data_IF_945803977050
#
_entry.id   IF_945803977050
#
_cell.length_a   1.000
_cell.length_b   1.000
_cell.length_c   1.000
_cell.angle_alpha   90.00
_cell.angle_beta   90.00
_cell.angle_gamma   90.00
#
_symmetry.space_group_name_H-M   'P 1'
#
loop_
_entity.id
_entity.type
_entity.pdbx_description
1 polymer ?
#
# COMPACT_ATOMS: atom_id res chain seq x y z
N UNK A 1 -32.97 3.88 0.38
CA UNK A 1 -32.29 3.04 0.79
C UNK A 1 -30.48 2.43 -0.03
N UNK A 2 -31.49 2.35 -1.27
CA UNK A 2 -30.48 1.61 -2.26
C UNK A 2 -29.12 2.63 -2.67
N UNK A 3 -29.39 3.33 -2.94
CA UNK A 3 -28.51 4.63 -3.42
C UNK A 3 -27.07 4.59 -2.85
N UNK A 4 -27.44 4.42 -1.07
CA UNK A 4 -26.30 4.53 -0.02
C UNK A 4 -25.64 3.38 -0.36
N UNK A 5 -26.43 2.09 0.31
CA UNK A 5 -25.74 0.70 0.30
C UNK A 5 -24.32 0.82 -1.08
N UNK A 6 -24.96 0.90 -2.05
CA UNK A 6 -24.31 1.36 -3.82
C UNK A 6 -22.93 2.18 -3.47
N UNK A 7 -22.99 3.27 -2.83
CA UNK A 7 -22.31 4.45 -2.44
C UNK A 7 -21.19 3.44 -1.61
N UNK A 8 -21.55 2.92 -0.57
CA UNK A 8 -20.48 2.45 0.22
C UNK A 8 -19.79 1.26 -0.24
N UNK A 9 -20.31 0.49 -1.04
CA UNK A 9 -19.55 -0.74 -1.66
C UNK A 9 -18.96 -0.33 -3.03
N UNK A 10 -19.06 0.89 -3.57
CA UNK A 10 -18.04 1.34 -4.59
C UNK A 10 -16.81 1.51 -3.96
N UNK A 11 -17.26 2.07 -2.51
CA UNK A 11 -15.99 3.42 -2.31
C UNK A 11 -15.17 2.23 -0.96
N UNK A 12 -15.32 1.25 -0.59
CA UNK A 12 -14.84 -0.29 -0.33
C UNK A 12 -13.92 -0.77 -1.22
N UNK A 13 -14.81 -0.89 -2.63
CA UNK A 13 -13.99 -1.52 -3.86
C UNK A 13 -12.65 -0.68 -4.22
N UNK A 14 -13.12 0.88 -4.55
CA UNK A 14 -12.32 1.78 -4.70
C UNK A 14 -11.06 1.62 -3.69
N UNK A 15 -11.36 1.41 -2.57
CA UNK A 15 -10.57 1.52 -1.31
C UNK A 15 -9.65 0.64 -1.74
N UNK A 16 -9.87 -0.78 -1.48
CA UNK A 16 -9.31 -1.82 -1.62
C UNK A 16 -8.57 -2.16 -3.01
N UNK A 17 -8.65 -1.80 -3.90
CA UNK A 17 -8.29 -1.97 -5.03
C UNK A 17 -6.89 -0.70 -4.94
N UNK A 18 -6.92 0.22 -4.69
CA UNK A 18 -6.05 1.58 -4.19
C UNK A 18 -5.33 0.62 -3.23
N UNK A 19 -5.58 0.55 -1.95
CA UNK A 19 -4.46 0.10 -1.03
C UNK A 19 -3.69 -1.81 -2.13
N UNK A 20 -4.26 -2.50 -2.83
CA UNK A 20 -3.51 -3.17 -3.14
C UNK A 20 -2.55 -2.91 -3.67
N UNK A 21 -3.05 -1.49 -4.97
CA UNK A 21 -2.05 -1.60 -6.05
C UNK A 21 -0.93 -1.29 -5.51
N UNK A 22 -1.10 -0.26 -3.93
CA UNK A 22 0.08 0.60 -3.21
C UNK A 22 0.98 -0.98 -2.79
N UNK A 23 0.45 -1.69 -2.69
CA UNK A 23 0.99 -2.83 -1.95
C UNK A 23 2.07 -3.30 -2.59
N UNK A 24 1.32 -4.11 -3.97
CA UNK A 24 1.91 -4.69 -5.06
C UNK A 24 3.20 -3.56 -5.52
N UNK A 25 2.93 -2.35 -5.78
CA UNK A 25 4.07 -1.24 -5.86
C UNK A 25 5.53 -1.18 -4.87
N UNK A 26 5.09 -1.73 -3.30
CA UNK A 26 5.95 -1.27 -2.51
C UNK A 26 6.12 -2.84 -2.60
N UNK A 27 5.81 -3.83 -2.79
CA UNK A 27 6.51 -5.85 -3.31
C UNK A 27 7.56 -5.78 -4.57
N UNK A 28 7.25 -4.57 -5.43
CA UNK A 28 8.43 -4.82 -6.39
C UNK A 28 9.49 -4.33 -5.88
N UNK A 29 10.41 -5.11 -6.87
CA UNK A 29 12.04 -4.77 -6.45
C UNK A 29 12.85 -3.40 -7.40
N UNK A 30 13.63 -2.47 -6.04
CA UNK A 30 14.14 -1.45 -6.83
C UNK A 30 15.25 -1.56 -7.43
N UNK A 31 15.71 -1.62 -8.37
CA UNK A 31 17.46 -1.61 -9.02
C UNK A 31 17.72 -0.42 -9.65
N UNK A 32 18.67 -0.13 -8.89
CA UNK A 32 19.88 1.10 -9.54
C UNK A 32 20.21 1.28 -11.18
N UNK A 33 20.04 2.31 -11.79
CA UNK A 33 21.08 2.13 -13.12
C UNK A 33 22.25 2.01 -12.99
N UNK A 34 22.99 1.14 -11.99
CA UNK A 34 24.09 0.71 -12.56
C UNK A 34 24.67 -0.77 -12.15
N UNK A 35 25.98 -0.87 -12.47
CA UNK A 35 26.27 -2.23 -12.62
C UNK A 35 27.26 -2.84 -11.51
N UNK A 36 27.38 -3.91 -10.99
CA UNK A 36 28.48 -4.32 -10.16
C UNK A 36 29.63 -5.03 -11.02
N UNK A 37 30.74 -5.30 -10.33
CA UNK A 37 31.85 -6.02 -10.60
C UNK A 37 31.58 -7.28 -11.79
N UNK A 38 30.50 -7.51 -11.62
CA UNK A 38 30.05 -8.88 -11.69
C UNK A 38 28.84 -9.24 -13.29
N UNK A 39 28.52 -7.44 -13.68
CA UNK A 39 28.16 -7.09 -14.25
C UNK A 39 26.39 -6.98 -13.80
N UNK A 40 25.96 -7.25 -12.94
CA UNK A 40 24.08 -7.29 -12.67
C UNK A 40 23.60 -6.28 -12.01
N UNK A 41 22.60 -6.36 -12.48
CA UNK A 41 22.08 -4.35 -11.76
C UNK A 41 22.34 -4.34 -10.34
N UNK A 42 23.10 -3.59 -9.71
CA UNK A 42 22.29 -3.29 -8.01
C UNK A 42 21.02 -3.40 -7.46
N UNK A 43 20.72 -4.29 -7.16
CA UNK A 43 19.30 -4.28 -6.69
C UNK A 43 19.20 -3.42 -4.73
N UNK A 44 18.34 -3.21 -5.09
CA UNK A 44 18.57 -2.39 -3.38
C UNK A 44 17.48 -2.80 -2.62
N UNK A 45 16.24 -3.49 -3.06
CA UNK A 45 15.71 -4.23 -2.14
C UNK A 45 14.15 -3.92 -2.39
N UNK A 46 13.19 -4.12 -1.95
CA UNK A 46 11.62 -3.87 -1.94
C UNK A 46 11.34 -2.54 -0.98
N UNK A 47 10.32 -1.85 -1.55
CA UNK A 47 9.50 -0.76 -0.56
C UNK A 47 9.14 -0.82 0.50
N UNK A 48 9.09 -2.27 0.89
CA UNK A 48 9.07 -2.85 2.46
C UNK A 48 10.58 -3.20 3.01
N UNK A 49 11.21 -3.45 2.36
CA UNK A 49 12.53 -4.06 3.30
C UNK A 49 13.83 -3.63 2.51
N UNK A 50 14.60 -2.99 2.70
CA UNK A 50 16.23 -2.18 1.85
C UNK A 50 16.92 -3.31 2.20
N UNK A 51 17.79 -3.60 1.16
CA UNK A 51 18.84 -4.72 1.28
C UNK A 51 19.61 -3.84 0.85
N UNK A 52 20.51 -3.33 1.07
CA UNK A 52 21.93 -2.26 1.13
C UNK A 52 23.33 -3.39 0.92
N UNK A 53 23.36 -4.63 1.27
CA UNK A 53 24.34 -5.20 1.27
C UNK A 53 25.03 -5.77 0.14
N UNK A 54 24.19 -5.82 -1.11
CA UNK A 54 25.48 -5.48 -2.58
C UNK A 54 25.40 -4.47 -3.07
N UNK A 55 25.27 -2.99 -2.38
CA UNK A 55 25.14 -1.81 -2.57
C UNK A 55 26.58 -1.34 -1.97
N UNK A 56 26.84 -1.95 -0.71
CA UNK A 56 27.86 -1.81 0.18
C UNK A 56 28.97 -3.10 -0.17
N UNK A 57 29.45 -3.79 -1.13
CA UNK A 57 29.43 -4.87 -1.41
C UNK A 57 30.11 -3.95 -2.94
N UNK A 58 29.31 -3.69 -3.62
CA UNK A 58 29.55 -3.16 -5.00
C UNK A 58 30.91 -1.81 -4.80
N UNK A 59 31.56 -1.32 -3.86
CA UNK A 59 32.11 -0.41 -3.80
C UNK A 59 33.29 0.44 -5.07
N UNK A 60 33.37 1.29 -4.39
CA UNK A 60 34.02 2.41 -5.15
C UNK A 60 33.94 4.00 -4.87
N UNK A 61 34.46 5.22 -5.87
CA UNK A 61 34.50 6.58 -5.25
C UNK A 61 32.77 6.57 -5.34
N UNK A 62 31.82 5.67 -5.75
CA UNK A 62 30.56 6.02 -5.46
C UNK A 62 29.77 5.57 -4.40
N UNK A 63 28.86 6.54 -3.90
CA UNK A 63 28.34 5.97 -2.66
C UNK A 63 27.11 5.21 -3.48
N UNK A 64 26.88 4.07 -3.60
CA UNK A 64 25.79 3.24 -3.57
C UNK A 64 24.83 2.67 -2.89
N UNK A 65 25.25 3.18 -1.48
CA UNK A 65 23.80 3.16 -0.30
C UNK A 65 23.29 4.30 -0.41
N UNK A 66 23.81 5.22 -0.43
CA UNK A 66 23.08 6.54 -0.24
C UNK A 66 21.64 6.39 -1.69
N UNK A 67 22.27 6.33 -2.94
CA UNK A 67 21.18 5.78 -4.42
C UNK A 67 20.70 5.29 -3.54
N UNK A 68 20.73 4.45 -3.42
CA UNK A 68 19.82 3.09 -3.18
C UNK A 68 18.71 3.46 -2.19
N UNK A 69 19.25 4.56 -1.07
CA UNK A 69 18.19 5.15 -0.22
C UNK A 69 17.07 5.96 -0.66
N UNK A 70 17.72 6.83 -1.38
CA UNK A 70 16.63 7.64 -2.24
C UNK A 70 16.06 7.22 -3.51
N UNK A 71 16.60 5.82 -3.62
CA UNK A 71 15.37 4.99 -4.88
C UNK A 71 14.61 4.67 -3.87
N UNK A 72 14.36 3.79 -2.89
CA UNK A 72 13.68 3.36 -1.78
C UNK A 72 12.75 4.07 -1.77
N UNK A 73 12.91 5.68 -1.07
CA UNK A 73 12.25 6.61 -0.48
C UNK A 73 11.59 7.26 -1.46
N UNK A 74 12.30 7.24 -3.03
CA UNK A 74 11.02 7.83 -4.07
C UNK A 74 9.89 6.74 -4.37
N UNK A 75 9.91 5.19 -3.85
CA UNK A 75 8.94 4.64 -3.94
C UNK A 75 7.93 4.37 -2.86
N UNK A 76 8.12 4.92 -1.46
CA UNK A 76 7.81 5.07 -0.60
C UNK A 76 7.10 6.73 -0.21
N UNK A 77 7.54 7.65 -0.99
CA UNK A 77 6.98 8.61 -0.98
C UNK A 77 5.26 8.74 -1.46
N UNK A 78 5.23 7.19 -2.95
CA UNK A 78 3.85 8.10 -2.84
C UNK A 78 3.15 6.89 -2.46
N UNK A 79 3.68 5.54 -2.73
CA UNK A 79 2.72 4.09 -2.15
C UNK A 79 2.57 4.13 -0.63
N UNK A 80 3.15 4.83 0.15
CA UNK A 80 3.08 5.05 1.73
C UNK A 80 1.43 5.86 1.98
N UNK A 81 1.40 6.95 1.25
CA UNK A 81 0.26 7.98 1.52
C UNK A 81 -0.41 6.93 0.74
N UNK A 82 -0.82 6.30 -0.24
CA UNK A 82 -1.92 5.57 -0.99
C UNK A 82 -2.24 4.36 -0.34
N UNK A 83 -1.09 3.61 0.52
CA UNK A 83 -1.54 2.21 1.74
C UNK A 83 -2.46 3.09 2.68
N UNK A 84 -1.77 4.41 3.07
CA UNK A 84 -2.49 4.74 4.18
C UNK A 84 -4.09 4.99 3.90
N UNK A 85 -4.40 5.76 2.78
CA UNK A 85 -5.56 6.58 2.28
C UNK A 85 -6.51 5.31 1.96
N UNK A 86 -5.77 4.33 1.35
CA UNK A 86 -6.91 2.93 0.70
C UNK A 86 -6.49 1.94 2.24
N UNK A 87 -5.78 2.18 2.70
CA UNK A 87 -6.46 1.19 4.11
C UNK A 87 -7.52 1.94 5.11
N UNK A 88 -6.88 3.05 5.02
CA UNK A 88 -8.43 4.04 5.93
C UNK A 88 -9.81 4.11 5.44
N UNK A 89 -9.83 4.33 4.29
CA UNK A 89 -11.17 4.22 3.41
C UNK A 89 -11.94 3.26 3.55
N UNK A 90 -10.60 1.93 3.28
CA UNK A 90 -11.44 0.40 3.16
C UNK A 90 -12.12 -0.20 5.40
N UNK A 91 -11.23 0.26 5.92
CA UNK A 91 -11.31 0.58 7.34
C UNK A 91 -13.04 1.14 7.23
N UNK A 92 -13.42 2.49 7.18
CA UNK A 92 -14.32 3.14 7.22
C UNK A 92 -15.56 2.57 6.68
N UNK A 93 -15.37 2.04 5.29
CA UNK A 93 -16.38 1.35 4.81
C UNK A 93 -16.56 0.28 5.47
N UNK A 94 -15.75 -0.55 5.84
CA UNK A 94 -16.37 -1.95 6.67
C UNK A 94 -16.86 -1.21 7.94
N UNK A 95 -16.73 -0.59 8.69
CA UNK A 95 -16.85 -0.04 9.80
C UNK A 95 -18.61 0.67 9.37
N UNK A 96 -19.04 1.13 8.53
CA UNK A 96 -20.07 1.73 8.22
C UNK A 96 -20.75 0.67 7.56
N UNK A 97 -20.68 -0.50 6.91
CA UNK A 97 -21.29 -1.33 6.54
C UNK A 97 -21.88 -2.55 8.13
N UNK A 98 -21.00 -2.45 9.08
CA UNK A 98 -21.32 -3.06 9.98
C UNK A 98 -22.27 -2.62 11.23
N UNK A 99 -22.33 -0.90 10.83
CA UNK A 99 -22.82 -0.42 11.70
C UNK A 99 -24.36 -0.14 11.46
N UNK A 100 -24.07 -0.42 10.23
CA UNK A 100 -25.78 0.05 9.47
C UNK A 100 -26.58 -1.63 9.37
N UNK A 101 -25.77 -2.75 8.84
CA UNK A 101 -26.61 -4.12 9.38
C UNK A 101 -26.70 -3.99 11.01
N UNK A 102 -26.12 -3.53 11.91
CA UNK A 102 -26.80 -4.24 13.20
C UNK A 102 -27.84 -3.09 13.66
N UNK A 103 -27.75 -2.37 13.32
CA UNK A 103 -29.30 -1.41 13.11
C UNK A 103 -30.40 -1.81 12.54
N UNK A 104 -30.82 -2.33 11.36
CA UNK A 104 -31.51 -3.46 10.92
C UNK A 104 -31.87 -4.52 11.38
N UNK A 105 -31.08 -5.39 12.00
CA UNK A 105 -31.29 -5.96 13.21
C UNK A 105 -31.97 -5.68 14.41
N UNK A 106 -31.58 -4.67 15.29
CA UNK A 106 -32.07 -4.65 16.65
C UNK A 106 -33.74 -3.64 15.98
N UNK A 107 -34.26 -3.22 15.23
CA UNK A 107 -35.56 -3.06 14.92
C UNK A 107 -36.54 -3.57 14.27
N UNK A 108 -37.05 -4.59 14.44
CA UNK A 108 -37.78 -5.62 14.30
C UNK A 108 -38.65 -5.78 15.31
N UNK A 109 -38.47 -5.03 16.75
CA UNK A 109 -39.41 -5.35 17.96
C UNK A 109 -40.46 -4.10 17.98
N UNK A 110 -40.34 -3.44 17.07
CA UNK A 110 -41.56 -2.39 17.73
C UNK A 110 -42.73 -2.05 17.18
N UNK A 111 -43.09 -2.96 16.08
CA UNK A 111 -44.04 -2.83 15.11
C UNK A 111 -44.93 -4.26 15.43
N UNK A 112 -45.18 -4.99 16.75
CA UNK A 112 -46.03 -6.06 17.78
C UNK A 112 -47.05 -5.24 18.71
N UNK A 113 -46.69 -4.35 18.55
CA UNK A 113 -47.88 -3.47 20.02
C UNK A 113 -48.96 -2.93 19.56
#
# INVERSE_FOLDING_TARGET
>A
MSDHHHRLAWTGIIAAVVLGAALLALNFPVFLDSYDQYGWQVKCGTGYLSDLSQAAAAGGDTNYVEQCESALLMRRLWTVPLALLGGAGLLVALVASATTSARESLHPHHNNA
#
